data_IF_992984073850
#
_entry.id   IF_992984073850
#
_cell.length_a   1.000
_cell.length_b   1.000
_cell.length_c   1.000
_cell.angle_alpha   90.00
_cell.angle_beta   90.00
_cell.angle_gamma   90.00
#
_symmetry.space_group_name_H-M   'P 1'
#
loop_
_entity.id
_entity.type
_entity.pdbx_description
1 polymer ?
#
# COMPACT_ATOMS: atom_id res chain seq x y z
N UNK A 1 -0.95 -29.39 5.25
CA UNK A 1 0.44 -28.47 6.20
C UNK A 1 -0.01 -27.72 7.20
N UNK A 2 0.59 -27.29 8.23
CA UNK A 2 0.88 -26.27 9.12
C UNK A 2 0.19 -25.30 8.76
N UNK A 3 1.13 -24.23 7.38
CA UNK A 3 0.99 -22.77 7.03
C UNK A 3 -1.14 -22.80 6.50
N UNK A 4 -1.51 -23.67 5.95
CA UNK A 4 -2.71 -23.62 5.47
C UNK A 4 -3.40 -23.58 6.74
N UNK A 5 -3.74 -24.53 8.20
CA UNK A 5 -3.92 -24.07 9.13
C UNK A 5 -3.35 -22.52 9.88
N UNK A 6 -2.85 -22.08 9.85
CA UNK A 6 -2.07 -21.14 9.94
C UNK A 6 -2.80 -19.75 9.19
N UNK A 7 -3.06 -19.79 7.43
CA UNK A 7 -3.75 -19.13 6.83
C UNK A 7 -5.03 -19.00 7.64
N UNK A 8 -5.61 -20.28 7.64
CA UNK A 8 -7.16 -20.10 8.03
C UNK A 8 -7.37 -19.51 9.22
N UNK A 9 -6.78 -19.63 10.66
CA UNK A 9 -6.55 -18.80 11.73
C UNK A 9 -6.69 -17.14 10.94
N UNK A 10 -6.01 -16.63 10.23
CA UNK A 10 -5.61 -15.60 10.38
C UNK A 10 -6.54 -14.92 9.44
N UNK A 11 -7.25 -15.72 8.28
CA UNK A 11 -8.52 -15.30 7.67
C UNK A 11 -9.75 -15.20 8.51
N UNK A 12 -9.85 -15.94 9.58
CA UNK A 12 -11.32 -15.94 10.88
C UNK A 12 -10.74 -14.28 11.57
N UNK A 13 -9.09 -14.52 12.44
CA UNK A 13 -9.19 -13.31 12.97
C UNK A 13 -9.09 -11.82 12.37
N UNK A 14 -8.70 -11.76 10.60
CA UNK A 14 -9.23 -11.11 10.18
C UNK A 14 -10.31 -10.44 10.18
N UNK A 15 -11.12 -11.45 9.69
CA UNK A 15 -13.06 -11.18 9.68
C UNK A 15 -13.72 -10.77 10.70
N UNK A 16 -12.92 -10.75 12.09
CA UNK A 16 -13.55 -9.95 13.31
C UNK A 16 -13.27 -8.87 13.53
N UNK A 17 -12.35 -8.17 12.92
CA UNK A 17 -11.47 -6.99 13.05
C UNK A 17 -12.65 -5.86 12.46
N UNK A 18 -12.45 -4.53 12.81
CA UNK A 18 -12.89 -3.09 12.45
C UNK A 18 -12.05 -3.03 11.28
N UNK A 19 -12.36 -2.14 9.72
CA UNK A 19 -11.93 -2.24 8.92
C UNK A 19 -10.35 -1.48 9.05
N UNK A 20 -10.46 -0.46 10.03
CA UNK A 20 -8.62 -0.23 10.32
C UNK A 20 -7.82 -0.78 10.95
N UNK A 21 -8.44 -1.22 11.88
CA UNK A 21 -7.43 -2.51 12.47
C UNK A 21 -7.17 -3.78 11.42
N UNK A 22 -7.79 -3.72 10.57
CA UNK A 22 -7.55 -4.89 9.65
C UNK A 22 -6.55 -4.49 8.78
N UNK A 23 -7.14 -3.41 8.53
CA UNK A 23 -6.16 -2.61 7.18
C UNK A 23 -4.44 -2.77 8.03
N UNK A 24 -4.28 -2.35 9.48
CA UNK A 24 -2.96 -2.00 10.01
C UNK A 24 -2.40 -3.21 10.42
N UNK A 25 -3.43 -4.48 10.65
CA UNK A 25 -2.46 -6.10 10.83
C UNK A 25 -2.17 -6.57 9.45
N UNK A 26 -3.08 -6.51 8.39
CA UNK A 26 -2.56 -6.35 6.90
C UNK A 26 -1.25 -6.00 6.89
N UNK A 27 -1.11 -4.25 7.21
CA UNK A 27 0.35 -3.95 6.78
C UNK A 27 1.23 -4.89 7.73
N UNK A 28 0.99 -5.11 9.28
CA UNK A 28 2.29 -5.51 10.18
C UNK A 28 2.55 -7.02 9.21
N UNK A 29 1.55 -7.95 8.69
CA UNK A 29 1.62 -9.07 8.23
C UNK A 29 3.03 -8.85 7.43
N UNK A 30 1.94 -8.05 6.50
CA UNK A 30 3.16 -8.15 4.98
C UNK A 30 4.90 -7.47 5.26
N UNK A 31 4.72 -6.59 6.23
CA UNK A 31 5.93 -6.43 6.73
C UNK A 31 6.81 -7.36 7.52
N UNK A 32 6.45 -8.06 8.23
CA UNK A 32 6.81 -8.99 8.86
C UNK A 32 7.14 -10.46 7.87
N UNK A 33 6.45 -10.81 6.94
CA UNK A 33 6.98 -11.59 5.76
C UNK A 33 7.29 -11.38 4.95
N UNK A 34 7.99 -9.95 4.28
CA UNK A 34 8.94 -9.37 3.49
C UNK A 34 10.25 -9.49 4.07
N UNK A 35 10.58 -9.90 5.39
CA UNK A 35 11.64 -10.25 6.42
C UNK A 35 12.21 -11.23 5.80
N UNK A 36 11.37 -11.63 5.41
CA UNK A 36 11.78 -13.23 5.48
C UNK A 36 11.51 -13.97 3.91
N UNK A 37 11.33 -12.60 3.01
CA UNK A 37 11.01 -12.72 1.64
C UNK A 37 12.64 -12.94 1.09
N UNK A 38 12.68 -13.78 -0.13
CA UNK A 38 13.95 -14.31 -0.92
C UNK A 38 14.11 -12.61 -2.00
N UNK A 39 12.87 -11.76 -1.78
CA UNK A 39 12.65 -10.56 -2.26
C UNK A 39 12.90 -9.47 -2.06
N UNK A 40 13.32 -9.43 0.03
CA UNK A 40 13.13 -8.65 0.70
C UNK A 40 14.26 -7.27 0.36
N UNK A 41 14.92 -7.42 -1.31
CA UNK A 41 15.88 -5.82 -1.27
C UNK A 41 15.02 -5.10 -2.57
N UNK A 42 13.71 -6.19 -2.56
CA UNK A 42 12.57 -5.21 -4.03
C UNK A 42 11.91 -4.49 -3.51
N UNK A 43 11.36 -3.03 -2.98
CA UNK A 43 10.19 -2.90 -2.77
C UNK A 43 9.03 -2.95 -3.45
N UNK A 44 8.64 -4.13 -4.12
CA UNK A 44 7.48 -4.12 -4.65
C UNK A 44 7.31 -5.56 -3.69
N UNK A 45 8.13 -6.28 -3.32
CA UNK A 45 7.64 -7.28 -2.53
C UNK A 45 7.18 -6.89 -1.54
N UNK A 46 6.36 -5.54 -0.83
CA UNK A 46 5.97 -5.17 0.18
C UNK A 46 4.84 -4.00 0.34
N UNK A 47 3.92 -4.47 -0.37
CA UNK A 47 2.92 -3.38 -0.76
C UNK A 47 2.37 -3.22 0.50
N UNK A 48 2.12 -1.91 0.95
CA UNK A 48 1.17 -1.00 1.73
C UNK A 48 0.08 -0.37 1.72
N UNK A 49 -0.94 -0.20 2.25
CA UNK A 49 -1.77 0.31 2.30
C UNK A 49 -1.55 1.53 3.49
N UNK A 50 -1.79 2.69 2.98
CA UNK A 50 -1.65 3.97 3.89
C UNK A 50 -2.92 5.06 3.70
N UNK A 51 -2.81 5.75 4.72
CA UNK A 51 -3.80 6.94 5.12
C UNK A 51 -3.98 7.53 3.74
N UNK A 52 -4.74 8.08 3.33
CA UNK A 52 -4.34 9.01 1.99
C UNK A 52 -3.87 10.54 2.25
N UNK A 53 -4.19 11.07 3.96
CA UNK A 53 -3.22 11.92 4.38
C UNK A 53 -2.02 11.89 4.91
N UNK A 54 -1.63 10.62 4.68
CA UNK A 54 0.06 10.92 4.81
C UNK A 54 0.58 10.51 3.49
N UNK A 55 -0.16 10.63 2.24
CA UNK A 55 0.67 10.86 0.95
C UNK A 55 0.58 12.17 0.16
N UNK A 56 1.67 12.77 0.24
CA UNK A 56 1.44 13.95 -0.05
C UNK A 56 1.85 14.04 -1.65
N UNK A 57 1.64 14.85 -2.28
CA UNK A 57 1.75 15.14 -3.84
C UNK A 57 3.48 15.49 -3.68
N UNK A 58 4.04 15.64 -4.91
CA UNK A 58 5.50 15.82 -5.05
C UNK A 58 5.58 17.15 -5.81
N UNK A 59 5.84 18.61 -5.68
CA UNK A 59 5.36 19.94 -5.60
C UNK A 59 6.73 19.94 -6.98
N UNK A 60 7.52 19.29 -7.59
CA UNK A 60 8.49 18.80 -8.32
C UNK A 60 7.96 18.26 -9.57
N UNK A 61 6.95 17.18 -9.82
CA UNK A 61 6.44 16.59 -10.44
C UNK A 61 6.58 17.13 -12.05
N UNK A 62 7.36 17.08 -12.71
CA UNK A 62 6.97 17.48 -14.26
C UNK A 62 5.98 16.84 -15.18
N UNK A 63 5.08 15.55 -14.27
CA UNK A 63 4.54 15.29 -15.21
C UNK A 63 2.64 15.18 -14.71
N UNK A 64 2.43 16.58 -14.45
CA UNK A 64 0.85 17.19 -14.33
C UNK A 64 0.28 16.40 -15.39
N UNK A 65 -0.61 15.75 -15.05
CA UNK A 65 -1.41 15.07 -15.81
C UNK A 65 -3.03 16.21 -16.35
N UNK A 66 -2.57 16.74 -17.47
CA UNK A 66 -4.35 17.76 -17.87
C UNK A 66 -5.50 16.60 -17.02
N UNK A 67 -6.63 18.35 -16.73
CA UNK A 67 -7.59 17.93 -16.05
C UNK A 67 -8.66 16.72 -17.37
N UNK A 68 -8.54 16.94 -18.19
CA UNK A 68 -9.27 15.73 -19.43
C UNK A 68 -9.20 14.50 -18.73
N UNK A 69 -7.91 14.10 -18.67
CA UNK A 69 -6.89 12.83 -18.63
C UNK A 69 -6.94 12.52 -17.05
N UNK A 70 -7.26 13.25 -16.08
CA UNK A 70 -6.84 13.10 -14.62
C UNK A 70 -8.57 12.64 -14.52
N UNK A 71 -9.83 13.38 -15.25
CA UNK A 71 -10.76 12.45 -15.31
C UNK A 71 -10.55 10.88 -15.68
N UNK A 72 -10.11 10.33 -16.59
CA UNK A 72 -9.91 9.53 -16.85
C UNK A 72 -9.06 8.59 -16.27
N UNK A 73 -8.27 9.00 -15.56
CA UNK A 73 -7.74 8.08 -14.27
C UNK A 73 -8.29 8.01 -13.51
N UNK A 74 -9.13 8.84 -12.46
CA UNK A 74 -10.28 8.69 -11.47
C UNK A 74 -11.12 7.96 -11.85
N UNK A 75 -12.27 8.20 -13.37
CA UNK A 75 -12.80 6.71 -13.72
C UNK A 75 -11.92 5.59 -14.03
N UNK A 76 -11.10 5.30 -14.24
CA UNK A 76 -10.29 3.71 -14.48
C UNK A 76 -10.31 3.42 -12.82
N UNK A 77 -9.74 4.33 -11.66
CA UNK A 77 -9.88 4.01 -10.85
C UNK A 77 -10.86 3.47 -10.37
N UNK A 78 -12.06 3.89 -10.52
CA UNK A 78 -13.18 3.61 -9.72
C UNK A 78 -13.69 2.54 -9.90
N UNK A 79 -13.63 2.32 -11.09
CA UNK A 79 -14.41 1.14 -11.73
C UNK A 79 -13.01 -0.26 -11.79
N UNK A 80 -12.27 -0.01 -12.18
CA UNK A 80 -10.79 -1.05 -11.89
C UNK A 80 -9.97 -1.20 -10.53
N UNK A 81 -10.18 0.04 -9.93
CA UNK A 81 -9.22 0.11 -8.28
C UNK A 81 -7.93 0.32 -8.61
N UNK A 82 -6.97 -0.05 -8.04
CA UNK A 82 -5.32 0.47 -7.66
C UNK A 82 -4.92 -0.85 -8.58
N UNK A 83 -4.38 -1.05 -9.65
CA UNK A 83 -3.89 -2.27 -10.67
C UNK A 83 -2.43 -1.86 -10.45
N UNK A 84 -1.81 -0.59 -10.25
CA UNK A 84 -0.37 -0.66 -9.17
C UNK A 84 -0.15 0.16 -8.16
N UNK A 85 1.03 0.04 -7.58
CA UNK A 85 1.11 0.96 -6.21
C UNK A 85 1.64 2.07 -6.97
N UNK A 86 1.44 2.68 -5.75
CA UNK A 86 1.76 4.37 -5.44
C UNK A 86 3.29 4.14 -5.11
N UNK A 87 4.81 4.65 -5.55
CA UNK A 87 5.71 4.86 -5.32
C UNK A 87 6.07 6.19 -4.38
N UNK A 88 6.25 5.97 -3.52
CA UNK A 88 6.79 6.90 -2.41
C UNK A 88 7.94 6.81 -1.63
N UNK A 89 8.12 8.16 -1.16
CA UNK A 89 9.63 8.09 -0.24
C UNK A 89 9.53 8.81 0.72
N UNK A 90 9.79 8.17 2.18
CA UNK A 90 10.24 8.65 3.49
C UNK A 90 11.36 9.61 3.51
N UNK A 91 11.16 10.56 4.14
CA UNK A 91 12.27 11.35 4.43
C UNK A 91 13.38 10.42 5.90
N UNK A 92 12.64 9.83 6.59
CA UNK A 92 12.73 9.35 7.77
C UNK A 92 12.33 8.16 8.18
N UNK A 93 12.83 7.38 8.82
CA UNK A 93 12.28 5.57 9.07
C UNK A 93 10.65 6.33 9.75
N UNK A 94 11.00 7.26 11.11
CA UNK A 94 10.05 7.77 11.69
C UNK A 94 9.01 8.31 10.85
N UNK A 95 9.29 9.08 10.06
CA UNK A 95 8.20 9.73 9.43
C UNK A 95 7.32 9.25 8.91
N UNK A 96 5.96 9.48 9.08
CA UNK A 96 4.44 8.94 8.87
C UNK A 96 3.94 9.35 7.73
N UNK A 97 4.51 10.28 7.05
CA UNK A 97 4.15 10.69 5.76
C UNK A 97 5.58 10.76 4.25
N UNK A 98 4.62 10.11 4.12
CA UNK A 98 5.14 9.56 2.21
C UNK A 98 4.61 10.87 1.19
N UNK A 99 5.85 10.64 0.94
CA UNK A 99 5.99 11.91 -0.36
C UNK A 99 5.93 10.98 -2.17
N UNK A 100 5.16 11.11 -3.32
CA UNK A 100 5.03 10.12 -4.35
C UNK A 100 6.17 11.12 -5.02
N UNK A 101 6.81 9.97 -5.19
CA UNK A 101 7.85 9.68 -6.06
C UNK A 101 8.08 10.72 -8.19
N UNK A 102 6.82 9.33 -7.95
CA UNK A 102 6.77 9.97 -9.40
C UNK A 102 5.37 10.88 -9.88
#
# INVERSE_FOLDING_TARGET
>A
MKIDLLINELKIELGTMSETVQIETLNKIRLALHKVSPFSNEPIDCVLWKPIERVLSNDYNPNSVAPPEKRLLYTSLLRDGYTQPIVTSQQSPDDETHVIVD
#
